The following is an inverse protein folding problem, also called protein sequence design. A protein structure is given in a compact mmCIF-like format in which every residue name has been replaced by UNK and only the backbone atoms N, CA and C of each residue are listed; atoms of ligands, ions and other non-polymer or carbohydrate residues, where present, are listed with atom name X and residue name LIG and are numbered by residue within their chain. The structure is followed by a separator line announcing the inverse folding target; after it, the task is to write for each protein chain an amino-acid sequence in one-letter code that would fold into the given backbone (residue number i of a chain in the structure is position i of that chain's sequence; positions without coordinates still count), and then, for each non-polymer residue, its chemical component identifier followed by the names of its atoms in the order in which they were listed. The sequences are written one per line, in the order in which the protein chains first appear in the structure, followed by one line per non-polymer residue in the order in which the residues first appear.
data_IF_884135116506
#
_entry.id   IF_884135116506
#
_cell.length_a   1.000
_cell.length_b   1.000
_cell.length_c   1.000
_cell.angle_alpha   90.00
_cell.angle_beta   90.00
_cell.angle_gamma   90.00
#
_symmetry.space_group_name_H-M   'P 1'
#
loop_
_entity.id
_entity.type
_entity.pdbx_description
1 polymer ?
#
# COMPACT_ATOMS: atom_id res chain seq x y z
N UNK A 1 -5.75 -16.25 10.66
CA UNK A 1 -4.14 -16.68 10.01
C UNK A 1 -3.89 -17.58 11.07
N UNK A 2 -2.81 -18.09 10.42
CA UNK A 2 -2.06 -19.23 11.03
C UNK A 2 -0.57 -18.36 11.08
N UNK A 3 -0.01 -18.78 12.46
CA UNK A 3 0.66 -17.74 12.53
C UNK A 3 2.20 -18.74 12.10
N UNK A 4 1.91 -20.02 12.05
CA UNK A 4 2.86 -20.86 11.23
C UNK A 4 3.92 -20.99 12.42
N UNK A 5 5.30 -21.64 11.87
CA UNK A 5 6.69 -21.19 13.05
C UNK A 5 7.47 -20.10 12.85
N UNK A 6 7.91 -19.84 13.90
CA UNK A 6 8.91 -18.19 13.52
C UNK A 6 9.57 -18.37 12.50
N UNK A 7 9.78 -19.47 11.70
CA UNK A 7 10.70 -18.74 10.64
C UNK A 7 9.57 -18.85 9.26
N UNK A 8 8.07 -18.49 9.29
CA UNK A 8 7.85 -18.57 8.21
C UNK A 8 6.51 -17.61 8.47
N UNK A 9 6.28 -16.79 6.96
CA UNK A 9 5.28 -16.30 6.68
C UNK A 9 4.21 -16.58 7.51
N UNK A 10 3.31 -15.78 8.40
CA UNK A 10 1.88 -15.86 8.47
C UNK A 10 0.90 -16.00 7.20
N UNK A 11 0.43 -17.40 7.10
CA UNK A 11 -0.46 -17.67 6.03
C UNK A 11 -1.98 -17.55 6.48
N UNK A 12 -2.67 -17.12 4.83
CA UNK A 12 -4.02 -16.69 5.06
C UNK A 12 -5.00 -18.24 4.79
N UNK A 13 -5.17 -18.82 6.23
CA UNK A 13 -6.19 -19.89 5.96
C UNK A 13 -7.74 -20.17 5.49
N UNK A 14 -8.18 -19.08 4.81
CA UNK A 14 -9.60 -18.62 5.03
C UNK A 14 -10.10 -17.34 4.45
N UNK A 15 -10.80 -17.18 3.41
CA UNK A 15 -11.17 -16.29 3.02
C UNK A 15 -12.74 -15.65 3.59
N UNK A 16 -12.44 -14.61 4.28
CA UNK A 16 -13.88 -14.79 5.40
C UNK A 16 -15.23 -13.84 4.19
N UNK A 17 -15.02 -13.35 2.96
CA UNK A 17 -15.84 -13.07 2.37
C UNK A 17 -15.35 -13.22 0.97
N UNK A 18 -15.17 -14.32 0.46
CA UNK A 18 -14.86 -14.65 -0.72
C UNK A 18 -16.25 -15.26 -1.71
N UNK A 19 -17.93 -15.17 -1.02
CA UNK A 19 -18.72 -14.63 -2.05
C UNK A 19 -18.96 -13.37 -2.14
N UNK A 20 -18.26 -12.46 -1.51
CA UNK A 20 -18.62 -10.75 -1.23
C UNK A 20 -19.59 -10.39 -1.03
N UNK A 21 -20.08 -10.82 0.37
CA UNK A 21 -20.90 -10.28 1.24
C UNK A 21 -20.48 -8.70 2.29
N UNK A 22 -21.44 -8.50 2.85
CA UNK A 22 -21.03 -7.34 3.26
C UNK A 22 -19.59 -7.75 4.27
N UNK A 23 -18.51 -6.56 3.98
CA UNK A 23 -17.55 -6.69 4.78
C UNK A 23 -17.68 -6.06 6.08
N UNK A 24 -18.18 -7.08 7.54
CA UNK A 24 -18.01 -6.14 8.61
C UNK A 24 -16.94 -5.49 9.35
N UNK A 25 -16.60 -4.31 9.26
CA UNK A 25 -15.46 -3.96 9.94
C UNK A 25 -15.99 -3.77 11.84
N UNK A 26 -15.22 -4.58 12.57
CA UNK A 26 -15.51 -4.25 13.84
C UNK A 26 -15.10 -2.78 14.10
N UNK A 27 -16.40 -1.78 15.32
CA UNK A 27 -16.03 -1.30 15.77
C UNK A 27 -15.15 -0.32 16.56
N UNK A 28 -14.16 -1.75 17.08
CA UNK A 28 -13.14 -1.70 17.73
C UNK A 28 -11.89 -2.53 17.29
N UNK A 29 -11.76 -2.37 15.89
CA UNK A 29 -10.39 -3.05 15.17
C UNK A 29 -9.52 -2.27 15.67
N UNK A 30 -9.04 -1.17 15.74
CA UNK A 30 -7.95 -0.31 16.11
C UNK A 30 -7.53 -1.24 17.46
N UNK A 31 -8.46 -1.61 18.51
CA UNK A 31 -8.09 -1.89 19.67
C UNK A 31 -7.82 -3.13 19.70
N UNK A 32 -7.61 -4.28 18.62
CA UNK A 32 -7.06 -5.78 18.14
C UNK A 32 -5.69 -5.66 18.34
N UNK A 33 -5.17 -6.68 19.15
CA UNK A 33 -3.78 -6.65 19.29
C UNK A 33 -3.02 -6.38 18.16
N UNK A 34 -3.18 -6.88 16.86
CA UNK A 34 -2.53 -6.43 15.53
C UNK A 34 -2.32 -5.13 15.15
N UNK A 35 -3.47 -4.27 15.68
CA UNK A 35 -3.24 -2.66 15.55
C UNK A 35 -2.65 -2.49 16.62
N UNK A 36 -2.80 -2.80 17.83
CA UNK A 36 -2.25 -2.10 18.73
C UNK A 36 -0.97 -1.69 19.10
N UNK A 37 -0.51 -3.00 18.32
CA UNK A 37 1.17 -3.11 18.82
C UNK A 37 1.70 -2.37 17.76
N UNK A 38 1.39 -2.04 16.52
CA UNK A 38 1.73 -1.16 15.56
C UNK A 38 2.24 0.14 16.09
N UNK A 39 0.73 0.25 16.60
CA UNK A 39 0.44 1.77 17.03
C UNK A 39 1.16 2.00 18.31
N UNK A 40 1.86 1.10 18.90
CA UNK A 40 2.33 1.28 20.35
C UNK A 40 3.91 1.16 19.91
N UNK A 41 4.64 0.47 19.34
CA UNK A 41 5.86 0.43 18.82
C UNK A 41 6.08 1.78 18.00
N UNK A 42 5.03 2.78 17.29
CA UNK A 42 5.57 3.94 16.49
C UNK A 42 5.57 4.97 17.76
N UNK A 43 4.34 4.86 19.11
CA UNK A 43 4.57 5.55 20.13
C UNK A 43 6.26 5.50 20.53
N UNK A 44 6.38 4.42 20.87
CA UNK A 44 7.84 3.89 21.50
C UNK A 44 9.08 4.78 20.72
N UNK A 45 8.85 4.45 19.82
CA UNK A 45 10.09 5.15 18.27
C UNK A 45 10.13 6.44 18.20
N UNK A 46 8.90 7.00 18.34
CA UNK A 46 8.86 8.50 18.36
C UNK A 46 9.33 9.23 19.88
N UNK A 47 9.26 8.22 20.96
CA UNK A 47 9.67 8.51 22.23
C UNK A 47 10.86 8.65 22.21
N UNK A 48 11.80 7.38 21.69
CA UNK A 48 13.12 7.32 21.79
C UNK A 48 13.97 8.56 20.58
N UNK A 49 13.11 8.75 18.94
CA UNK A 49 13.92 9.41 18.16
C UNK A 49 13.99 10.84 17.97
N UNK A 50 12.59 11.20 19.40
CA UNK A 50 12.04 12.45 18.80
C UNK A 50 11.64 12.92 18.11
N UNK A 51 12.58 14.15 17.03
CA UNK A 51 11.83 14.42 15.88
C UNK A 51 13.52 14.61 15.03
N UNK A 52 14.20 13.54 15.61
CA UNK A 52 16.04 13.71 14.62
C UNK A 52 15.49 12.85 13.55
N UNK A 53 15.26 11.70 13.43
CA UNK A 53 14.87 10.88 12.69
C UNK A 53 13.16 10.59 12.27
N UNK A 54 12.63 10.37 10.55
CA UNK A 54 11.55 10.37 10.09
C UNK A 54 10.79 8.74 10.15
N UNK A 55 9.66 8.95 11.23
CA UNK A 55 9.20 7.77 11.30
C UNK A 55 8.08 7.30 10.41
N UNK A 56 8.05 6.18 9.56
CA UNK A 56 7.37 5.88 8.08
C UNK A 56 6.43 4.49 9.03
N UNK A 57 4.96 5.03 9.05
CA UNK A 57 4.40 4.03 9.42
C UNK A 57 3.65 3.07 7.82
N UNK A 58 3.22 2.35 8.37
CA UNK A 58 2.29 1.27 6.33
C UNK A 58 1.40 1.19 7.22
N UNK A 59 0.20 0.76 5.87
CA UNK A 59 -1.13 -0.09 5.94
C UNK A 59 -1.48 -0.24 4.50
N UNK A 60 -1.88 -1.34 4.70
CA UNK A 60 -2.55 -1.67 3.10
C UNK A 60 -3.54 -1.33 2.68
N UNK A 61 -3.77 -0.91 1.55
CA UNK A 61 -4.91 -0.44 0.62
C UNK A 61 -6.11 -1.21 0.62
N UNK A 62 -7.12 -1.43 -0.02
CA UNK A 62 -8.05 -1.52 0.14
C UNK A 62 -8.12 -2.67 -1.17
N UNK A 63 -7.23 -2.18 -2.06
CA UNK A 63 -7.19 -3.41 -3.24
C UNK A 63 -6.13 -4.73 -2.64
N UNK A 64 -5.48 -4.72 -1.87
CA UNK A 64 -4.59 -5.82 -1.50
C UNK A 64 -5.15 -6.25 -0.08
N UNK A 65 -6.17 -5.41 0.55
CA UNK A 65 -6.90 -6.03 1.63
C UNK A 65 -7.94 -6.84 1.19
N UNK A 66 -8.55 -6.36 0.03
CA UNK A 66 -9.27 -7.39 -1.08
C UNK A 66 -9.39 -8.74 -1.46
N UNK A 67 -7.53 -9.12 -1.51
CA UNK A 67 -6.88 -10.52 -1.64
C UNK A 67 -7.01 -10.86 -0.50
N UNK A 68 -6.38 -10.39 0.44
CA UNK A 68 -7.30 -11.34 1.68
C UNK A 68 -7.92 -11.71 2.36
N UNK A 69 -9.05 -10.72 1.70
CA UNK A 69 -10.36 -10.72 2.30
C UNK A 69 -11.48 -12.18 1.26
N UNK A 70 -11.19 -11.63 0.35
CA UNK A 70 -11.89 -12.79 -0.63
C UNK A 70 -11.04 -13.68 -1.29
N UNK A 71 -9.62 -13.68 -1.63
CA UNK A 71 -8.57 -14.44 -2.22
C UNK A 71 -8.40 -13.60 -3.54
N UNK A 72 -7.25 -13.44 -3.96
CA UNK A 72 -6.24 -13.20 -4.78
C UNK A 72 -7.08 -13.93 -6.41
N UNK A 73 -7.54 -14.65 -6.21
CA UNK A 73 -7.83 -15.37 -7.63
C UNK A 73 -8.95 -14.84 -7.77
N UNK A 74 -9.82 -15.25 -6.58
CA UNK A 74 -11.62 -14.93 -6.91
C UNK A 74 -11.84 -13.21 -6.60
N UNK A 75 -11.13 -12.48 -6.42
CA UNK A 75 -11.09 -11.45 -6.55
C UNK A 75 -10.95 -10.77 -7.89
N UNK A 76 -9.53 -11.08 -8.31
CA UNK A 76 -9.08 -10.96 -9.79
C UNK A 76 -10.08 -11.24 -11.26
N UNK A 77 -10.73 -12.52 -10.64
CA UNK A 77 -11.77 -13.03 -11.42
C UNK A 77 -13.24 -11.94 -11.80
N UNK A 78 -13.53 -11.93 -10.45
CA UNK A 78 -14.56 -10.51 -10.68
C UNK A 78 -13.94 -9.05 -11.56
N UNK A 79 -12.71 -9.31 -10.99
CA UNK A 79 -12.34 -7.78 -11.81
C UNK A 79 -12.24 -7.95 -13.40
N UNK A 80 -11.98 -9.54 -13.94
CA UNK A 80 -11.97 -9.63 -15.36
C UNK A 80 -12.89 -9.69 -16.26
N UNK A 81 -14.23 -10.05 -14.68
CA UNK A 81 -15.60 -10.41 -15.37
C UNK A 81 -16.63 -9.34 -15.30
N UNK A 82 -15.86 -8.45 -15.26
CA UNK A 82 -16.15 -6.67 -15.45
C UNK A 82 -17.22 -6.82 -14.35
N UNK A 83 -17.28 -7.52 -13.12
CA UNK A 83 -18.02 -7.07 -11.38
C UNK A 83 -17.90 -6.18 -11.14
N UNK A 84 -18.14 -5.05 -11.79
CA UNK A 84 -17.64 -3.86 -11.22
C UNK A 84 -18.11 -3.47 -10.16
N UNK A 85 -20.04 -3.59 -10.13
CA UNK A 85 -20.62 -3.07 -8.88
C UNK A 85 -20.34 -4.06 -7.67
N UNK A 86 -19.70 -4.79 -7.44
CA UNK A 86 -19.19 -6.24 -6.69
C UNK A 86 -17.96 -5.54 -6.19
N UNK A 87 -16.84 -5.65 -6.82
CA UNK A 87 -15.77 -5.14 -7.10
C UNK A 87 -15.58 -3.35 -6.53
N UNK A 88 -16.44 -2.71 -6.67
CA UNK A 88 -16.41 -1.07 -6.10
C UNK A 88 -16.75 -1.57 -4.70
N UNK A 89 -17.76 -2.11 -4.60
CA UNK A 89 -18.47 -2.45 -2.77
C UNK A 89 -17.83 -2.45 -1.81
N UNK A 90 -17.02 -3.83 -2.34
CA UNK A 90 -15.74 -4.04 -1.56
C UNK A 90 -14.81 -3.08 -1.16
N UNK A 91 -14.19 -2.49 -2.73
CA UNK A 91 -13.32 -1.82 -2.17
C UNK A 91 -13.26 -0.66 -1.11
N UNK A 92 -15.05 0.16 -1.39
CA UNK A 92 -15.84 1.21 -0.73
C UNK A 92 -15.45 0.40 1.09
N UNK A 93 -15.88 -0.39 1.20
CA UNK A 93 -16.42 -1.42 2.38
C UNK A 93 -14.85 -1.32 3.09
N UNK A 94 -13.90 -1.69 2.33
CA UNK A 94 -12.67 -1.89 2.94
C UNK A 94 -11.94 -0.09 3.45
N UNK A 95 -12.09 0.35 2.42
CA UNK A 95 -11.07 1.97 2.63
C UNK A 95 -11.40 2.89 3.77
N UNK A 96 -12.47 2.61 4.69
CA UNK A 96 -12.88 3.38 6.24
C UNK A 96 -11.40 2.31 7.21
N UNK A 97 -11.69 1.50 6.97
CA UNK A 97 -10.19 0.65 7.47
C UNK A 97 -8.79 1.43 7.48
N UNK A 98 -8.46 1.20 6.12
CA UNK A 98 -7.60 1.73 5.45
C UNK A 98 -7.17 3.20 5.88
N UNK A 99 -8.43 4.35 5.91
CA UNK A 99 -7.99 5.48 6.31
C UNK A 99 -8.46 6.14 7.98
N UNK A 100 -8.80 4.83 9.44
CA UNK A 100 -8.97 5.16 10.48
C UNK A 100 -7.22 4.91 10.77
N UNK A 101 -6.67 3.75 9.66
CA UNK A 101 -5.06 2.81 10.40
C UNK A 101 -4.04 4.25 9.90
N UNK A 102 -4.37 4.60 9.29
CA UNK A 102 -3.49 5.81 8.55
C UNK A 102 -3.62 6.74 9.90
N UNK A 103 -4.45 7.49 10.26
CA UNK A 103 -4.75 8.47 10.93
C UNK A 103 -4.26 8.36 12.26
N UNK A 104 -4.87 6.97 12.68
CA UNK A 104 -4.06 6.38 13.75
C UNK A 104 -2.38 6.30 14.10
N UNK A 105 -2.29 6.20 12.73
CA UNK A 105 -0.89 5.99 12.55
C UNK A 105 -0.09 7.35 13.04
N UNK A 106 -0.86 8.38 12.52
CA UNK A 106 -0.09 9.63 12.40
C UNK A 106 -0.51 10.27 14.65
N UNK A 107 -1.10 9.93 14.36
CA UNK A 107 -2.02 10.06 16.21
C UNK A 107 -0.57 9.50 16.76
N UNK A 108 -0.10 7.67 16.84
CA UNK A 108 0.80 7.57 17.10
C UNK A 108 2.47 7.88 17.13
N UNK A 109 2.41 8.90 16.10
CA UNK A 109 3.74 9.72 15.96
C UNK A 109 4.18 9.20 14.46
N UNK A 110 4.05 8.57 13.27
CA UNK A 110 4.71 8.55 12.32
C UNK A 110 4.36 9.91 11.39
N UNK A 111 5.63 10.31 10.87
CA UNK A 111 6.02 11.39 9.92
C UNK A 111 4.98 11.26 8.60
N UNK A 112 5.04 10.46 8.11
CA UNK A 112 4.61 9.66 6.88
C UNK A 112 4.06 8.41 6.82
N UNK A 113 3.02 8.33 6.14
CA UNK A 113 2.60 6.40 6.23
C UNK A 113 2.39 6.50 4.84
N UNK A 114 2.73 5.27 4.24
CA UNK A 114 3.06 4.33 3.19
C UNK A 114 1.73 3.28 2.77
N UNK A 115 0.86 4.02 1.73
CA UNK A 115 -0.56 3.64 1.24
C UNK A 115 0.39 2.24 0.50
N UNK A 116 0.33 1.06 0.75
CA UNK A 116 0.44 -0.35 -0.06
C UNK A 116 -0.52 -0.99 -0.65
N UNK A 117 -0.70 -0.68 -1.95
CA UNK A 117 -1.71 -1.44 -2.44
C UNK A 117 -1.61 -2.09 -4.01
N UNK A 118 -1.26 -3.35 -3.81
CA UNK A 118 -0.85 -4.05 -4.70
C UNK A 118 -1.60 -4.75 -6.01
N UNK A 119 -2.16 -3.52 -6.85
CA UNK A 119 -2.08 -3.45 -7.89
C UNK A 119 -1.09 -3.01 -9.24
N UNK A 120 -0.31 -4.55 -8.82
CA UNK A 120 0.98 -4.29 -9.86
C UNK A 120 0.70 -4.47 -11.36
N UNK A 121 1.45 -4.08 -12.77
CA UNK A 121 1.10 -4.35 -14.32
C UNK A 121 1.03 -6.05 -14.07
N UNK A 122 1.52 -6.44 -13.76
CA UNK A 122 1.44 -7.94 -14.01
C UNK A 122 -0.01 -8.72 -13.44
N UNK A 123 -0.71 -8.03 -12.94
CA UNK A 123 -2.28 -8.11 -12.53
C UNK A 123 -2.97 -7.26 -12.71
N UNK A 124 -3.01 -6.10 -13.28
CA UNK A 124 -4.15 -5.22 -13.28
C UNK A 124 -3.52 -4.63 -14.14
N UNK A 125 -4.44 -3.89 -15.33
CA UNK A 125 -3.65 -3.61 -15.99
C UNK A 125 -4.41 -1.82 -15.80
N UNK A 126 -3.56 -0.43 -16.77
CA UNK A 126 -4.07 0.53 -15.91
C UNK A 126 -5.25 1.24 -16.41
N UNK A 127 -5.89 0.58 -17.04
CA UNK A 127 -7.67 1.04 -17.22
C UNK A 127 -7.93 0.71 -15.82
N UNK A 128 -7.98 -0.82 -15.48
CA UNK A 128 -8.56 -0.79 -14.53
C UNK A 128 -8.38 -0.15 -12.89
N UNK A 129 -6.98 0.18 -13.25
CA UNK A 129 -6.65 1.08 -12.00
C UNK A 129 -7.29 2.56 -12.00
N UNK A 130 -7.53 3.21 -13.36
CA UNK A 130 -8.26 4.11 -13.46
C UNK A 130 -9.89 4.06 -13.01
N UNK A 131 -10.35 2.69 -13.32
CA UNK A 131 -11.73 2.30 -12.98
C UNK A 131 -11.88 2.77 -11.73
N UNK A 132 -11.50 1.78 -11.04
CA UNK A 132 -11.39 1.28 -9.79
C UNK A 132 -10.64 1.59 -8.37
N UNK A 133 -9.47 2.17 -8.81
CA UNK A 133 -8.75 2.33 -7.64
C UNK A 133 -7.98 3.91 -7.75
N UNK A 134 -7.89 4.93 -8.64
CA UNK A 134 -7.78 6.45 -8.91
C UNK A 134 -8.79 7.05 -8.01
N UNK A 135 -10.19 6.38 -7.96
CA UNK A 135 -11.07 7.27 -7.04
C UNK A 135 -11.00 6.79 -5.70
N UNK A 136 -10.49 5.88 -5.29
CA UNK A 136 -10.55 5.19 -4.02
C UNK A 136 -8.95 6.07 -3.42
N UNK A 137 -7.99 5.98 -4.28
CA UNK A 137 -6.74 6.72 -3.92
C UNK A 137 -6.85 7.94 -3.00
N UNK A 138 -7.71 8.85 -4.40
CA UNK A 138 -8.00 10.03 -3.95
C UNK A 138 -9.06 10.67 -3.04
N UNK A 139 -9.68 9.31 -2.42
CA UNK A 139 -10.97 9.67 -1.41
C UNK A 139 -9.93 9.05 -0.38
N UNK A 140 -9.19 8.97 0.34
CA UNK A 140 -8.27 8.17 0.58
C UNK A 140 -7.18 9.59 1.09
N UNK A 141 -6.72 10.09 0.22
CA UNK A 141 -5.96 10.86 0.20
C UNK A 141 -6.42 12.26 1.01
N UNK A 142 -7.36 12.82 0.45
CA UNK A 142 -8.68 13.85 0.89
C UNK A 142 -9.06 13.86 2.32
N UNK A 143 -8.65 12.27 3.32
CA UNK A 143 -9.23 12.05 4.51
C UNK A 143 -8.19 12.01 5.20
N UNK A 144 -7.03 11.62 5.20
CA UNK A 144 -5.84 11.55 6.10
C UNK A 144 -5.21 12.61 6.20
N UNK A 145 -4.75 13.07 7.13
CA UNK A 145 -4.25 13.79 8.43
C UNK A 145 -2.90 14.38 8.26
N UNK A 146 -2.33 13.59 7.45
CA UNK A 146 -0.84 13.66 6.99
C UNK A 146 -0.03 13.15 5.72
N UNK A 147 1.04 13.45 5.11
CA UNK A 147 1.92 12.24 3.69
C UNK A 147 1.49 11.20 3.32
N UNK A 148 1.21 11.20 2.34
CA UNK A 148 1.03 9.53 2.06
C UNK A 148 2.19 9.21 1.04
N UNK A 149 2.76 8.00 0.97
CA UNK A 149 3.93 7.31 0.17
C UNK A 149 2.88 6.60 -0.60
N UNK A 150 2.24 6.25 -2.10
CA UNK A 150 1.82 5.29 -2.50
C UNK A 150 2.89 4.36 -2.92
N UNK A 151 2.89 2.79 -2.75
CA UNK A 151 3.58 1.85 -3.33
C UNK A 151 2.68 1.44 -3.72
N UNK A 152 2.76 0.66 -4.99
CA UNK A 152 2.75 -0.22 -5.81
C UNK A 152 3.88 -0.82 -6.07
N UNK A 153 4.14 -2.79 -6.09
CA UNK A 153 4.81 -3.30 -6.29
C UNK A 153 4.93 -3.39 -7.91
N UNK A 154 6.21 -3.85 -8.41
CA UNK A 154 6.74 -3.72 -9.98
C UNK A 154 6.77 -2.70 -10.77
N UNK A 155 7.13 -3.38 -12.03
CA UNK A 155 6.79 -2.12 -13.08
C UNK A 155 5.50 -1.91 -13.66
N UNK A 156 4.95 -0.52 -12.89
CA UNK A 156 3.85 0.38 -13.07
C UNK A 156 4.18 1.42 -14.35
N UNK A 157 4.88 1.09 -14.65
CA UNK A 157 5.47 2.63 -15.54
C UNK A 157 4.37 3.38 -16.68
N UNK A 158 2.97 2.14 -16.90
CA UNK A 158 2.01 2.04 -17.75
C UNK A 158 0.83 3.20 -16.86
N UNK A 159 0.95 3.43 -16.03
CA UNK A 159 0.08 4.62 -15.13
C UNK A 159 0.76 5.51 -14.27
N UNK A 160 2.33 5.99 -14.66
CA UNK A 160 2.52 7.06 -13.38
C UNK A 160 1.71 8.16 -13.26
N UNK A 161 1.50 8.96 -14.63
CA UNK A 161 0.35 9.91 -14.38
C UNK A 161 -1.05 9.52 -13.73
N UNK A 162 -0.93 8.59 -13.79
CA UNK A 162 -2.58 8.49 -12.69
C UNK A 162 -2.31 7.96 -11.18
N UNK A 163 -0.48 8.15 -11.23
CA UNK A 163 -0.12 7.84 -9.59
C UNK A 163 -0.02 9.08 -9.21
N UNK A 164 0.01 10.45 -9.79
CA UNK A 164 0.59 10.85 -9.87
C UNK A 164 -0.74 12.29 -9.74
N UNK A 165 -1.75 11.48 -9.98
CA UNK A 165 -3.20 11.88 -10.12
C UNK A 165 -3.84 11.73 -8.71
N UNK A 166 -3.59 11.04 -7.67
CA UNK A 166 -3.90 10.42 -6.65
C UNK A 166 -4.21 11.59 -5.75
N UNK A 167 -3.80 12.57 -5.47
CA UNK A 167 -3.29 13.19 -4.52
C UNK A 167 -2.23 12.72 -3.17
N UNK A 168 -1.57 11.90 -3.56
CA UNK A 168 -0.45 10.93 -2.79
C UNK A 168 0.78 12.55 -2.75
N UNK A 169 1.47 11.95 -1.67
CA UNK A 169 2.76 13.22 -1.97
C UNK A 169 3.79 12.47 -2.39
N UNK A 170 4.07 11.09 -2.35
CA UNK A 170 5.14 10.88 -3.22
C UNK A 170 4.66 9.14 -3.56
N UNK A 171 5.64 8.89 -4.81
CA UNK A 171 4.93 7.51 -5.40
C UNK A 171 6.67 6.71 -5.11
N UNK A 172 6.54 5.09 -3.94
CA UNK A 172 7.73 4.51 -3.77
C UNK A 172 7.36 3.55 -5.43
N UNK A 173 8.51 3.86 -5.43
CA UNK A 173 8.61 2.21 -7.20
C UNK A 173 9.96 1.70 -7.45
N UNK A 174 9.43 0.72 -8.04
CA UNK A 174 10.12 -0.25 -8.38
C UNK A 174 11.56 0.00 -9.05
N UNK A 175 12.72 -0.48 -9.11
CA UNK A 175 13.81 -0.90 -10.36
C UNK A 175 13.44 -1.16 -11.52
N UNK A 176 12.84 -1.83 -11.97
CA UNK A 176 12.26 -1.93 -12.96
C UNK A 176 11.79 -1.13 -13.99
N UNK A 177 11.43 0.58 -13.55
CA UNK A 177 10.70 1.27 -13.35
C UNK A 177 12.32 2.59 -13.73
N UNK A 178 12.85 2.83 -15.20
CA UNK A 178 13.98 4.21 -15.52
C UNK A 178 13.60 5.38 -14.31
N UNK A 179 14.08 5.53 -13.57
CA UNK A 179 13.95 6.69 -12.43
C UNK A 179 14.20 8.36 -13.66
N UNK A 180 15.10 7.92 -14.66
CA UNK A 180 14.98 9.29 -15.84
C UNK A 180 13.72 9.34 -16.57
N UNK A 181 13.02 8.59 -16.73
CA UNK A 181 11.71 8.37 -17.50
C UNK A 181 10.69 8.28 -16.30
N UNK A 182 10.95 8.56 -15.56
CA UNK A 182 9.70 8.28 -14.29
C UNK A 182 10.25 9.94 -13.87
N UNK A 183 10.65 10.68 -13.58
CA UNK A 183 11.23 12.30 -13.16
C UNK A 183 10.76 13.25 -14.75
N UNK A 184 11.00 12.84 -15.44
CA UNK A 184 11.09 13.43 -16.59
C UNK A 184 8.90 13.26 -16.98
N UNK A 185 8.46 12.50 -16.86
CA UNK A 185 6.72 12.31 -16.39
C UNK A 185 6.31 12.83 -15.47
N UNK A 186 6.47 13.09 -14.31
CA UNK A 186 5.75 13.14 -13.47
C UNK A 186 6.39 13.44 -12.32
N UNK A 187 8.18 14.09 -12.42
CA UNK A 187 8.41 14.41 -11.05
C UNK A 187 8.60 16.07 -10.75
N UNK A 188 8.02 16.84 -11.24
CA UNK A 188 7.17 17.73 -10.86
C UNK A 188 5.79 18.09 -10.58
N UNK A 189 5.12 16.93 -10.56
CA UNK A 189 3.95 16.51 -9.50
C UNK A 189 3.96 15.81 -8.44
N UNK A 190 4.92 14.81 -8.64
CA UNK A 190 4.69 14.07 -7.42
C UNK A 190 6.16 13.68 -6.86
N UNK A 191 6.64 13.58 -5.41
CA UNK A 191 7.56 12.80 -5.10
C UNK A 191 7.79 11.37 -5.45
N UNK A 192 9.51 11.39 -5.70
CA UNK A 192 9.47 9.83 -6.31
C UNK A 192 10.30 9.18 -5.47
N UNK A 193 10.30 8.06 -5.00
CA UNK A 193 11.05 7.26 -3.61
C UNK A 193 11.47 5.94 -4.26
N UNK A 194 12.84 5.58 -4.36
CA UNK A 194 13.33 4.27 -5.38
C UNK A 194 14.75 4.99 -5.48
N UNK A 195 15.12 3.69 -6.49
CA UNK A 195 14.78 2.17 -6.81
C UNK A 195 15.93 1.18 -7.12
N UNK A 196 16.70 1.38 -5.84
CA UNK A 196 17.45 0.15 -6.18
C UNK A 196 16.70 -0.88 -6.14
N UNK A 197 17.62 -1.70 -6.51
CA UNK A 197 17.35 -2.99 -6.87
C UNK A 197 17.57 -3.72 -5.53
N UNK A 198 16.49 -4.65 -4.84
CA UNK A 198 16.66 -5.28 -3.65
C UNK A 198 17.26 -6.41 -4.12
N UNK A 199 16.92 -7.08 -5.15
CA UNK A 199 17.40 -8.52 -4.88
C UNK A 199 18.80 -8.49 -5.97
N UNK A 200 18.98 -7.55 -6.52
CA UNK A 200 20.39 -7.64 -6.91
C UNK A 200 20.99 -7.13 -6.72
N UNK A 201 21.32 -6.03 -6.12
CA UNK A 201 22.00 -4.96 -5.49
C UNK A 201 22.47 -5.30 -4.26
N UNK A 202 20.72 -4.69 -3.59
CA UNK A 202 21.01 -5.03 -1.55
C UNK A 202 21.36 -6.49 -1.52
N UNK A 203 20.83 -7.51 -1.91
CA UNK A 203 20.45 -9.36 -1.39
C UNK A 203 22.25 -9.60 -1.99
N UNK A 204 22.16 -9.44 -2.99
CA UNK A 204 23.48 -10.11 -3.86
C UNK A 204 24.70 -9.30 -4.45
N UNK A 205 24.37 -7.81 -3.93
CA UNK A 205 25.53 -7.22 -4.40
C UNK A 205 26.93 -6.67 -3.35
N UNK A 206 27.63 -5.58 -3.23
CA UNK A 206 28.97 -5.33 -2.83
C UNK A 206 28.21 -3.94 -1.90
N UNK A 207 28.63 -3.37 -1.35
CA UNK A 207 28.40 -2.09 -0.91
C UNK A 207 28.84 -1.01 -2.06
N UNK A 208 30.25 -1.03 -2.34
CA UNK A 208 30.14 -0.86 -4.36
C UNK A 208 29.01 -0.63 -5.18
N UNK A 209 28.67 -1.67 -5.29
CA UNK A 209 27.16 -1.77 -6.16
C UNK A 209 26.03 -0.93 -5.57
N UNK A 210 25.64 -1.20 -4.18
CA UNK A 210 24.81 -0.34 -3.85
C UNK A 210 25.38 1.18 -3.95
N UNK A 211 26.48 1.82 -3.28
CA UNK A 211 26.80 3.13 -3.74
C UNK A 211 27.10 3.57 -5.18
N UNK A 212 27.46 2.68 -5.83
CA UNK A 212 27.29 3.35 -7.69
C UNK A 212 25.50 3.22 -7.67
N UNK A 213 24.60 2.48 -7.47
CA UNK A 213 23.03 2.57 -8.17
C UNK A 213 22.35 3.34 -6.72
N UNK A 214 23.30 3.60 -6.26
CA UNK A 214 22.58 4.99 -5.04
C UNK A 214 22.51 6.45 -5.44
#
# INVERSE_FOLDING_TARGET
MDWGDRDRMPDVKAFPYADFSDVRVPPDFLEKPSCRVVLEALSILRRHVGGRVAIVGKVMGPWTLSYHMAGTQNFLLAVGMGETVKVTKMLRQLMPVTIAFINAQFQAGADIVVLADHATRNLVGPHHYEEYLLPIHQEITAQVGGPIILHVCGNCSDRLELFASTGVDAYHFEWAIDSKEAVQRVGDRIGLVGNINNARTLLQGTPEDVHQQA
#
